data_IF_759922744780
#
_entry.id   IF_759922744780
#
_cell.length_a   1.000
_cell.length_b   1.000
_cell.length_c   1.000
_cell.angle_alpha   90.00
_cell.angle_beta   90.00
_cell.angle_gamma   90.00
#
_symmetry.space_group_name_H-M   'P 1'
#
loop_
_entity.id
_entity.type
_entity.pdbx_description
1 polymer ?
#
# COMPACT_ATOMS: atom_id res chain seq x y z
N UNK A 1 1.36 -0.85 3.65
CA UNK A 1 -0.11 -0.82 3.98
C UNK A 1 -0.72 -2.51 3.62
N UNK A 2 -1.60 -3.04 4.31
CA UNK A 2 -1.98 -4.06 3.93
C UNK A 2 -3.87 -3.87 3.31
N UNK A 3 -4.19 -4.54 2.30
CA UNK A 3 -5.46 -5.05 1.90
C UNK A 3 -6.30 -6.24 2.05
N UNK A 4 -6.90 -6.13 2.95
CA UNK A 4 -8.38 -7.23 3.08
C UNK A 4 -8.47 -7.77 1.30
N UNK A 5 -8.46 -8.85 1.50
CA UNK A 5 -9.24 -9.65 0.49
C UNK A 5 -10.75 -10.32 0.67
N UNK A 6 -11.44 -10.15 -0.40
CA UNK A 6 -12.87 -11.25 -0.12
C UNK A 6 -12.47 -12.42 0.18
N UNK A 7 -12.79 -12.87 1.18
CA UNK A 7 -13.03 -14.29 1.93
C UNK A 7 -11.74 -14.54 2.15
N UNK A 8 -10.93 -14.11 2.23
CA UNK A 8 -9.56 -15.30 2.37
C UNK A 8 -8.48 -14.12 3.08
N UNK A 9 -8.61 -13.54 3.82
CA UNK A 9 -7.42 -12.31 4.59
C UNK A 9 -6.98 -11.28 3.94
N UNK A 10 -5.76 -10.93 4.24
CA UNK A 10 -5.10 -9.92 3.69
C UNK A 10 -3.63 -10.04 3.33
N UNK A 11 -3.62 -8.93 1.85
CA UNK A 11 -2.46 -9.13 1.22
C UNK A 11 -1.68 -8.17 1.60
N UNK A 12 -0.02 -7.71 1.75
CA UNK A 12 1.09 -6.74 1.62
C UNK A 12 0.96 -6.05 0.05
N UNK A 13 0.57 -4.75 0.50
CA UNK A 13 0.73 -4.17 -0.55
C UNK A 13 2.28 -3.77 -1.48
N UNK A 14 3.23 -4.16 -0.53
CA UNK A 14 4.47 -4.48 -0.98
C UNK A 14 4.41 -6.12 -2.37
N UNK A 15 3.59 -6.44 -2.31
CA UNK A 15 3.41 -7.73 -3.46
C UNK A 15 2.41 -7.12 -4.22
N UNK A 16 2.12 -6.42 -4.45
CA UNK A 16 0.79 -5.53 -5.93
C UNK A 16 2.17 -4.87 -6.46
N UNK A 17 1.44 -4.86 -7.68
CA UNK A 17 2.27 -4.10 -9.37
C UNK A 17 1.16 -3.47 -9.33
N UNK A 18 -0.23 -3.61 -9.43
CA UNK A 18 -1.22 -2.52 -10.12
C UNK A 18 -2.08 -2.80 -9.74
N UNK A 19 -3.48 -2.07 -9.20
CA UNK A 19 -4.46 -1.91 -8.69
C UNK A 19 -6.01 -1.75 -9.98
N UNK A 20 -6.16 -2.29 -10.69
CA UNK A 20 -7.41 -1.69 -11.89
C UNK A 20 -8.77 -2.66 -11.64
N UNK A 21 -9.55 -1.80 -11.68
CA UNK A 21 -11.14 -1.81 -11.16
C UNK A 21 -11.13 -2.52 -13.01
N UNK A 22 -12.30 -3.38 -12.89
CA UNK A 22 -13.02 -4.46 -13.09
C UNK A 22 -13.85 -4.64 -12.75
N UNK A 23 -15.20 -3.87 -13.54
CA UNK A 23 -16.22 -3.80 -13.41
C UNK A 23 -16.97 -2.54 -12.19
N UNK A 24 -17.90 -3.76 -11.67
CA UNK A 24 -17.60 -3.48 -9.70
C UNK A 24 -16.47 -3.57 -8.62
N UNK A 25 -15.61 -4.24 -9.35
CA UNK A 25 -14.81 -5.00 -8.64
C UNK A 25 -13.32 -4.10 -8.63
N UNK A 26 -12.19 -4.48 -7.63
CA UNK A 26 -10.93 -4.42 -8.01
C UNK A 26 -10.13 -5.52 -7.53
N UNK A 27 -9.33 -5.32 -8.89
CA UNK A 27 -8.53 -6.80 -9.15
C UNK A 27 -6.78 -6.22 -8.58
N UNK A 28 -6.28 -7.34 -7.85
CA UNK A 28 -4.93 -6.61 -7.52
C UNK A 28 -3.59 -7.59 -8.28
N UNK A 29 -3.52 -7.26 -9.31
CA UNK A 29 -1.92 -7.79 -10.29
C UNK A 29 -0.73 -7.74 -9.02
N UNK A 30 -0.76 -8.94 -8.31
CA UNK A 30 0.74 -9.44 -8.00
C UNK A 30 1.80 -9.79 -8.67
N UNK A 31 3.17 -9.49 -7.93
CA UNK A 31 4.49 -10.05 -8.16
C UNK A 31 4.55 -11.21 -9.16
N UNK A 32 4.21 -11.94 -8.25
CA UNK A 32 4.26 -13.65 -8.66
C UNK A 32 3.27 -13.67 -9.61
N UNK A 33 2.25 -13.02 -10.44
CA UNK A 33 2.14 -13.45 -11.49
C UNK A 33 -0.03 -13.49 -11.27
N UNK A 34 0.09 -13.69 -10.31
CA UNK A 34 -1.32 -14.09 -9.88
C UNK A 34 -2.01 -12.81 -9.15
N UNK A 35 -3.58 -12.95 -9.49
CA UNK A 35 -4.84 -12.19 -9.56
C UNK A 35 -5.61 -12.31 -8.88
N UNK A 36 -5.85 -11.12 -7.33
CA UNK A 36 -6.29 -11.36 -6.09
C UNK A 36 -7.58 -10.11 -6.45
N UNK A 37 -8.74 -10.69 -6.24
CA UNK A 37 -9.74 -9.46 -5.76
C UNK A 37 -10.13 -8.99 -3.74
N UNK A 38 -10.13 -7.56 -4.45
CA UNK A 38 -10.58 -7.17 -3.39
C UNK A 38 -11.91 -6.52 -2.91
N UNK A 39 -12.60 -6.69 -1.82
CA UNK A 39 -13.70 -6.04 -1.32
C UNK A 39 -14.06 -4.73 -0.68
N UNK A 40 -12.66 -4.02 -1.51
CA UNK A 40 -12.71 -2.65 -1.52
C UNK A 40 -13.01 -2.41 -2.75
N UNK A 41 -13.94 -0.86 -2.74
CA UNK A 41 -13.94 0.04 -4.57
C UNK A 41 -12.67 0.47 -4.25
N UNK A 42 -12.38 1.01 -5.97
CA UNK A 42 -11.11 1.50 -6.24
C UNK A 42 -11.43 2.70 -5.34
N UNK A 43 -12.45 3.85 -4.88
CA UNK A 43 -11.94 4.80 -4.54
C UNK A 43 -11.58 4.48 -2.86
N UNK A 44 -11.85 3.83 -2.23
CA UNK A 44 -11.60 3.67 -0.71
C UNK A 44 -9.96 2.88 -1.05
N UNK A 45 -9.44 2.03 -1.65
CA UNK A 45 -8.07 1.97 -1.47
C UNK A 45 -7.39 3.15 -2.28
N UNK A 46 -7.82 3.68 -3.55
CA UNK A 46 -6.79 4.81 -3.47
C UNK A 46 -6.88 5.99 -2.16
N UNK A 47 -7.98 6.37 -1.25
CA UNK A 47 -7.86 6.99 -0.37
C UNK A 47 -6.92 6.63 0.86
N UNK A 48 -6.87 5.24 1.22
CA UNK A 48 -6.58 4.27 2.22
C UNK A 48 -4.60 4.30 1.61
N UNK A 49 -4.18 4.34 0.64
CA UNK A 49 -2.96 4.35 -0.23
C UNK A 49 -2.52 5.67 0.19
N UNK A 50 -2.98 6.66 -0.44
CA UNK A 50 -2.89 8.08 0.08
C UNK A 50 -2.07 8.61 1.01
N UNK A 51 -2.92 8.23 2.51
CA UNK A 51 -2.78 8.48 3.66
C UNK A 51 -1.83 7.41 4.26
N UNK A 52 -1.80 6.21 3.58
CA UNK A 52 -0.29 5.62 4.09
C UNK A 52 1.08 5.79 3.08
N UNK A 53 0.94 6.27 2.42
CA UNK A 53 2.12 7.24 1.78
C UNK A 53 1.98 8.82 2.40
N UNK A 54 1.44 9.47 2.53
CA UNK A 54 1.95 10.48 2.87
C UNK A 54 2.23 10.14 4.73
N UNK A 55 1.82 9.19 5.46
CA UNK A 55 2.80 8.90 6.54
C UNK A 55 4.11 8.33 6.64
N UNK A 56 4.40 7.33 5.58
CA UNK A 56 5.35 6.61 5.38
C UNK A 56 6.05 7.94 5.02
N UNK A 57 6.30 8.73 4.34
CA UNK A 57 6.88 9.83 3.80
C UNK A 57 7.37 10.84 4.91
N UNK A 58 5.97 11.32 5.81
CA UNK A 58 6.68 12.14 7.61
C UNK A 58 7.42 11.08 7.90
N UNK A 59 7.28 9.67 8.32
CA UNK A 59 8.44 9.18 8.78
C UNK A 59 9.66 8.98 8.53
N UNK A 60 9.38 8.97 7.51
CA UNK A 60 10.87 8.80 6.19
C UNK A 60 12.10 10.24 6.90
N UNK A 61 11.00 10.91 6.28
CA UNK A 61 11.81 12.61 7.04
C UNK A 61 12.13 12.57 8.73
N UNK A 62 10.84 12.18 9.59
CA UNK A 62 11.55 12.73 10.87
C UNK A 62 12.88 11.07 10.96
N UNK A 63 12.68 10.12 10.42
CA UNK A 63 14.12 8.83 10.74
C UNK A 63 15.12 9.69 10.07
N UNK A 64 15.03 10.23 9.04
CA UNK A 64 16.36 10.80 8.42
C UNK A 64 17.07 12.50 9.56
N UNK A 65 15.93 12.86 10.15
CA UNK A 65 16.48 13.87 10.54
C UNK A 65 16.86 14.00 12.56
N UNK A 66 16.30 12.46 13.07
CA UNK A 66 17.03 11.75 13.74
C UNK A 66 18.60 11.18 14.12
N UNK A 67 18.76 10.48 12.04
CA UNK A 67 19.66 9.54 12.78
C UNK A 67 20.70 10.49 11.82
N UNK A 68 20.72 11.13 10.98
CA UNK A 68 21.65 11.94 9.47
C UNK A 68 22.14 13.23 10.07
N UNK A 69 21.66 13.25 11.69
CA UNK A 69 22.26 15.00 11.92
C UNK A 69 23.53 14.37 13.10
N UNK A 70 23.86 13.06 13.10
CA UNK A 70 24.63 13.19 13.98
C UNK A 70 25.99 12.58 13.35
N UNK A 71 26.92 12.90 12.38
CA UNK A 71 28.78 12.71 11.99
C UNK A 71 29.11 14.05 12.36
N UNK A 72 28.87 14.53 13.55
CA UNK A 72 29.57 15.43 13.73
C UNK A 72 30.05 16.27 14.92
N UNK A 73 30.52 15.15 15.92
CA UNK A 73 31.20 15.41 16.67
C UNK A 73 32.80 14.45 17.31
#
# INVERSE_FOLDING_TARGET
MFIPLEGQGIISAGKIVAIIRHGDETALYLKDGSVAATGFKPETLSRRYRAFTKESRRRAQEFKQKYQGGDHI
#
